data_IF_756901606150
#
_entry.id   IF_756901606150
#
_cell.length_a   1.000
_cell.length_b   1.000
_cell.length_c   1.000
_cell.angle_alpha   90.00
_cell.angle_beta   90.00
_cell.angle_gamma   90.00
#
_symmetry.space_group_name_H-M   'P 1'
#
loop_
_entity.id
_entity.type
_entity.pdbx_description
1 polymer ?
#
# COMPACT_ATOMS: atom_id res chain seq x y z
N UNK A 1 61.19 -36.40 85.43
CA UNK A 1 59.58 -35.97 85.27
C UNK A 1 59.87 -35.06 83.98
N UNK A 2 59.68 -35.91 82.36
CA UNK A 2 59.34 -34.97 81.22
C UNK A 2 58.04 -34.70 81.06
N UNK A 3 58.09 -33.45 81.00
CA UNK A 3 56.88 -32.94 80.65
C UNK A 3 56.22 -33.03 79.11
N UNK A 4 55.53 -33.91 78.61
CA UNK A 4 55.15 -33.68 77.43
C UNK A 4 54.13 -32.77 76.85
N UNK A 5 54.40 -32.00 75.86
CA UNK A 5 53.93 -30.85 75.72
C UNK A 5 53.03 -31.04 74.51
N UNK A 6 51.51 -31.67 74.61
CA UNK A 6 50.56 -31.78 73.57
C UNK A 6 50.47 -30.76 72.69
N UNK A 7 50.94 -30.04 71.56
CA UNK A 7 50.39 -29.09 71.14
C UNK A 7 49.29 -29.45 70.33
N UNK A 8 47.89 -29.27 70.34
CA UNK A 8 46.67 -29.36 69.84
C UNK A 8 46.61 -28.70 68.65
N UNK A 9 46.89 -29.36 67.63
CA UNK A 9 46.79 -28.62 66.14
C UNK A 9 45.28 -28.50 65.90
N UNK A 10 44.77 -27.12 66.43
CA UNK A 10 43.33 -26.41 65.95
C UNK A 10 43.04 -26.77 64.39
N UNK A 11 42.11 -27.84 64.14
CA UNK A 11 41.87 -28.64 62.80
C UNK A 11 40.77 -27.60 62.52
N UNK A 12 39.81 -26.56 63.17
CA UNK A 12 38.78 -25.43 62.69
C UNK A 12 38.90 -24.55 61.74
N UNK A 13 40.18 -24.70 61.10
CA UNK A 13 40.32 -23.52 60.07
C UNK A 13 40.80 -23.94 58.89
N UNK A 14 40.66 -25.63 58.75
CA UNK A 14 40.51 -25.74 57.57
C UNK A 14 39.15 -26.20 56.44
N UNK A 15 38.02 -25.99 57.31
CA UNK A 15 36.87 -26.40 56.72
C UNK A 15 36.36 -24.95 56.18
N UNK A 16 36.72 -23.64 56.65
CA UNK A 16 36.31 -22.49 56.80
C UNK A 16 37.25 -21.81 55.34
N UNK A 17 38.23 -22.30 55.23
CA UNK A 17 38.93 -21.99 53.95
C UNK A 17 38.37 -22.68 52.65
N UNK A 18 37.63 -24.14 52.95
CA UNK A 18 37.34 -25.03 51.83
C UNK A 18 36.01 -23.89 51.52
N UNK A 19 35.05 -23.84 52.07
CA UNK A 19 34.20 -22.73 52.38
C UNK A 19 34.40 -21.45 51.46
N UNK A 20 35.03 -20.74 51.92
CA UNK A 20 35.21 -19.44 51.15
C UNK A 20 35.81 -19.80 49.78
N UNK A 21 36.40 -20.75 49.02
CA UNK A 21 36.82 -20.98 48.14
C UNK A 21 35.82 -21.21 47.06
N UNK A 22 35.30 -22.01 48.06
CA UNK A 22 33.60 -22.64 47.37
C UNK A 22 32.75 -21.49 46.40
N UNK A 23 32.93 -20.55 47.96
CA UNK A 23 32.04 -19.46 47.48
C UNK A 23 32.37 -18.95 46.50
N UNK A 24 33.63 -17.94 46.86
CA UNK A 24 34.42 -17.49 45.48
C UNK A 24 34.20 -17.65 43.94
N UNK A 25 34.32 -19.42 44.34
CA UNK A 25 34.30 -20.18 42.83
C UNK A 25 32.74 -19.88 42.40
N UNK A 26 31.75 -20.02 42.78
CA UNK A 26 30.44 -19.73 42.41
C UNK A 26 30.17 -18.75 42.03
N UNK A 27 30.79 -17.76 42.82
CA UNK A 27 30.48 -15.92 42.53
C UNK A 27 31.17 -15.96 41.06
N UNK A 28 32.70 -16.60 40.91
CA UNK A 28 33.15 -16.08 39.44
C UNK A 28 32.23 -17.00 38.58
N UNK A 29 31.95 -18.04 39.12
CA UNK A 29 31.53 -18.44 37.43
C UNK A 29 30.34 -18.07 37.63
N UNK A 30 28.91 -17.42 38.68
CA UNK A 30 27.92 -17.03 38.13
C UNK A 30 28.15 -15.27 37.33
N UNK A 31 29.23 -14.93 37.86
CA UNK A 31 29.49 -13.35 37.00
C UNK A 31 30.58 -13.48 35.53
N UNK A 32 30.54 -14.87 35.40
CA UNK A 32 30.96 -15.34 33.69
C UNK A 32 29.98 -15.61 33.29
N UNK A 33 28.84 -16.15 33.72
CA UNK A 33 27.65 -17.03 33.15
C UNK A 33 26.83 -15.86 33.14
N UNK A 34 26.73 -14.82 33.73
CA UNK A 34 25.90 -13.59 33.41
C UNK A 34 26.84 -12.67 32.32
N UNK A 35 28.22 -12.62 32.69
CA UNK A 35 28.27 -11.44 31.24
C UNK A 35 28.31 -12.30 30.07
N UNK A 36 28.73 -13.70 30.03
CA UNK A 36 28.79 -14.22 28.90
C UNK A 36 26.97 -14.11 27.97
N UNK A 37 25.63 -14.43 29.01
CA UNK A 37 25.04 -14.14 28.16
C UNK A 37 24.81 -13.02 28.05
N UNK A 38 25.08 -11.57 28.84
CA UNK A 38 24.71 -10.69 28.45
C UNK A 38 25.61 -10.09 27.29
N UNK A 39 26.75 -10.48 26.82
CA UNK A 39 27.78 -10.40 25.52
C UNK A 39 26.98 -10.85 24.19
N UNK A 40 26.11 -12.28 24.62
CA UNK A 40 25.45 -13.06 23.53
C UNK A 40 24.52 -12.08 22.95
N UNK A 41 23.57 -11.42 24.11
CA UNK A 41 22.20 -10.46 23.77
C UNK A 41 22.85 -9.23 23.01
N UNK A 42 23.88 -8.71 23.73
CA UNK A 42 24.52 -7.06 22.63
C UNK A 42 24.99 -7.83 21.58
N UNK A 43 25.65 -8.74 21.14
CA UNK A 43 25.68 -9.07 19.98
C UNK A 43 24.47 -9.34 18.95
N UNK A 44 23.45 -9.91 19.81
CA UNK A 44 22.34 -10.02 19.26
C UNK A 44 21.73 -8.88 18.48
N UNK A 45 21.88 -8.18 19.82
CA UNK A 45 21.04 -6.77 19.29
C UNK A 45 21.74 -5.87 18.18
N UNK A 46 22.90 -6.19 17.99
CA UNK A 46 23.71 -5.57 17.15
C UNK A 46 23.97 -5.95 16.16
N UNK A 47 23.72 -7.02 15.20
CA UNK A 47 23.57 -7.78 14.15
C UNK A 47 21.97 -7.39 13.52
N UNK A 48 21.22 -7.67 14.61
CA UNK A 48 19.31 -7.28 14.67
C UNK A 48 19.61 -5.67 13.35
N UNK A 49 19.84 -4.88 14.63
CA UNK A 49 20.05 -3.45 14.23
C UNK A 49 20.89 -3.31 13.07
N UNK A 50 22.09 -3.97 12.66
CA UNK A 50 23.15 -4.03 11.41
C UNK A 50 22.14 -4.66 10.38
N UNK A 51 21.11 -5.52 10.28
CA UNK A 51 20.43 -6.02 9.16
C UNK A 51 19.21 -5.30 8.74
N UNK A 52 18.82 -4.64 9.62
CA UNK A 52 17.54 -3.80 9.57
C UNK A 52 18.25 -2.12 8.77
N UNK A 53 19.22 -1.57 9.16
CA UNK A 53 20.36 -0.82 8.54
C UNK A 53 20.33 -0.56 7.32
N UNK A 54 21.14 -2.02 6.63
CA UNK A 54 21.22 -2.73 5.55
C UNK A 54 20.31 -2.81 4.79
N UNK A 55 18.70 -3.74 4.99
CA UNK A 55 18.14 -3.92 4.33
C UNK A 55 17.17 -2.32 3.95
N UNK A 56 17.25 -1.90 4.74
CA UNK A 56 16.49 -0.30 4.25
C UNK A 56 17.10 0.55 3.80
N UNK A 57 18.80 0.17 3.84
CA UNK A 57 19.35 1.35 2.87
C UNK A 57 19.00 0.31 1.40
N UNK A 58 19.24 -0.99 1.13
CA UNK A 58 19.18 -1.55 -0.07
C UNK A 58 17.81 -1.02 -0.78
N UNK A 59 16.53 -1.02 0.28
CA UNK A 59 15.43 -0.72 -0.01
C UNK A 59 15.35 0.86 -0.68
N UNK A 60 16.08 1.54 -0.26
CA UNK A 60 16.40 2.58 -0.24
C UNK A 60 16.74 3.19 -2.00
N UNK A 61 17.85 2.66 -2.13
CA UNK A 61 18.94 2.30 -3.42
C UNK A 61 17.44 1.93 -4.23
N UNK A 62 16.95 1.00 -3.90
CA UNK A 62 15.91 -0.08 -5.13
C UNK A 62 15.22 1.00 -5.39
N UNK A 63 14.15 1.34 -4.57
CA UNK A 63 13.25 2.49 -4.69
C UNK A 63 13.78 3.63 -5.65
N UNK A 64 15.29 4.22 -5.61
CA UNK A 64 15.82 5.55 -5.94
C UNK A 64 15.99 4.76 -7.68
N UNK A 65 16.75 3.29 -7.73
CA UNK A 65 16.56 2.67 -9.12
C UNK A 65 15.29 2.76 -10.06
N UNK A 66 14.35 2.27 -9.35
CA UNK A 66 13.26 2.40 -9.78
C UNK A 66 12.60 3.88 -10.36
N UNK A 67 12.59 4.65 -9.65
CA UNK A 67 12.16 6.04 -9.96
C UNK A 67 12.72 6.74 -10.82
N UNK A 68 14.44 6.34 -10.99
CA UNK A 68 15.51 6.91 -12.34
C UNK A 68 14.60 6.11 -13.34
N UNK A 69 14.64 5.15 -13.03
CA UNK A 69 14.08 3.98 -14.31
C UNK A 69 12.57 4.51 -15.09
N UNK A 70 11.86 5.06 -13.92
CA UNK A 70 10.43 5.78 -14.19
C UNK A 70 10.57 7.15 -15.07
N UNK A 71 11.77 8.23 -14.34
CA UNK A 71 12.41 9.14 -15.13
C UNK A 71 12.56 9.09 -16.76
N UNK A 72 13.08 7.81 -17.27
CA UNK A 72 14.02 8.17 -18.28
C UNK A 72 12.95 7.48 -18.83
N UNK A 73 11.64 7.27 -18.56
CA UNK A 73 10.49 7.10 -19.95
C UNK A 73 9.97 8.45 -20.45
N UNK A 74 10.32 8.17 -21.91
CA UNK A 74 9.55 9.15 -22.72
C UNK A 74 8.80 8.94 -23.68
N UNK A 75 8.02 7.88 -24.03
CA UNK A 75 7.63 7.42 -24.89
C UNK A 75 6.31 7.87 -25.23
N UNK A 76 5.55 9.11 -24.12
CA UNK A 76 4.16 9.10 -24.28
C UNK A 76 3.12 8.61 -23.99
N UNK A 77 2.99 7.23 -23.21
CA UNK A 77 2.26 6.74 -22.79
C UNK A 77 2.82 5.60 -21.70
N UNK A 78 2.04 5.28 -20.90
CA UNK A 78 1.98 4.07 -19.64
C UNK A 78 1.04 3.02 -19.95
N UNK A 79 2.16 1.80 -20.23
CA UNK A 79 0.82 0.86 -20.69
C UNK A 79 1.85 -0.48 -19.52
N UNK A 80 1.05 -1.35 -19.27
CA UNK A 80 1.18 -2.68 -18.36
C UNK A 80 2.02 -3.25 -19.53
N UNK A 81 1.77 -3.42 -20.84
CA UNK A 81 2.88 -3.81 -21.67
C UNK A 81 3.94 -3.17 -21.81
N UNK A 82 4.66 -2.06 -21.04
CA UNK A 82 5.90 -1.94 -21.24
C UNK A 82 6.95 -2.65 -20.07
N UNK A 83 8.41 -2.76 -20.28
CA UNK A 83 9.15 -3.37 -19.64
C UNK A 83 8.72 -2.67 -17.79
N UNK A 84 8.79 -2.25 -17.29
CA UNK A 84 8.64 -1.74 -16.21
C UNK A 84 7.11 -1.86 -15.29
N UNK A 85 6.43 -2.46 -15.86
CA UNK A 85 5.01 -3.53 -15.65
C UNK A 85 5.48 -4.70 -16.30
N UNK A 86 6.68 -5.40 -15.92
CA UNK A 86 6.60 -6.40 -16.66
C UNK A 86 6.85 -7.18 -15.55
N UNK A 87 6.25 -8.65 -15.35
CA UNK A 87 5.87 -9.62 -14.50
C UNK A 87 5.13 -9.22 -13.31
N UNK A 88 3.88 -8.29 -13.85
CA UNK A 88 2.77 -7.40 -13.20
C UNK A 88 3.55 -6.32 -11.69
N UNK A 89 4.59 -5.61 -12.18
CA UNK A 89 5.41 -4.69 -12.00
C UNK A 89 6.20 -5.09 -10.77
N UNK A 90 6.75 -6.23 -10.66
CA UNK A 90 7.11 -7.07 -9.81
C UNK A 90 8.87 -7.33 -10.18
N UNK A 91 9.67 -6.81 -9.45
CA UNK A 91 11.06 -7.36 -9.86
C UNK A 91 11.99 -7.42 -8.84
N UNK A 92 12.24 -8.92 -8.89
CA UNK A 92 13.09 -9.43 -8.30
C UNK A 92 14.57 -9.89 -8.41
N UNK A 93 15.32 -9.44 -6.95
CA UNK A 93 16.58 -9.69 -7.08
C UNK A 93 17.66 -10.16 -5.76
N UNK A 94 18.32 -10.66 -5.79
CA UNK A 94 19.75 -11.20 -4.41
C UNK A 94 20.38 -10.30 -4.37
N UNK A 95 20.62 -9.32 -3.26
CA UNK A 95 21.82 -8.57 -3.48
C UNK A 95 22.13 -8.48 -1.84
N UNK A 96 23.45 -9.32 -1.23
CA UNK A 96 24.16 -9.08 0.13
C UNK A 96 23.02 -9.94 0.56
N UNK A 97 22.99 -11.26 0.12
CA UNK A 97 22.03 -12.57 0.93
C UNK A 97 20.75 -11.59 1.10
N UNK A 98 20.35 -10.47 0.73
CA UNK A 98 18.73 -10.04 0.54
C UNK A 98 18.45 -10.77 -0.13
N UNK A 99 16.82 -10.65 -0.19
CA UNK A 99 15.72 -10.85 -1.40
C UNK A 99 15.30 -9.81 -1.59
N UNK A 100 15.36 -8.69 -2.30
CA UNK A 100 14.40 -7.29 -3.07
C UNK A 100 13.41 -8.05 -3.87
N UNK A 101 12.36 -7.43 -3.78
CA UNK A 101 11.23 -7.27 -4.11
C UNK A 101 10.83 -5.81 -4.61
N UNK A 102 10.64 -5.37 -6.01
CA UNK A 102 10.04 -3.98 -6.30
C UNK A 102 9.09 -3.89 -6.97
N UNK A 103 7.67 -3.64 -6.17
CA UNK A 103 6.46 -3.38 -7.27
C UNK A 103 6.21 -2.20 -7.70
N UNK A 104 5.98 -1.53 -9.07
CA UNK A 104 5.72 -0.51 -9.71
C UNK A 104 4.25 -0.65 -10.15
N UNK A 105 3.44 0.09 -9.23
CA UNK A 105 2.00 -0.06 -9.72
C UNK A 105 1.60 1.31 -10.14
N UNK A 106 0.66 1.63 -11.17
CA UNK A 106 0.24 2.61 -11.64
C UNK A 106 -0.65 3.33 -10.77
N UNK A 107 -0.66 4.77 -10.58
CA UNK A 107 -1.76 5.50 -9.77
C UNK A 107 -3.14 5.77 -10.26
N UNK A 108 -2.89 5.81 -11.59
CA UNK A 108 -4.03 6.78 -11.97
C UNK A 108 -4.90 5.77 -13.11
N UNK A 109 -4.92 4.32 -12.02
CA UNK A 109 -5.20 3.32 -13.35
C UNK A 109 -6.62 3.23 -12.58
N UNK A 110 -7.05 4.01 -11.74
CA UNK A 110 -8.28 4.07 -11.13
C UNK A 110 -9.16 5.66 -10.94
N UNK A 111 -10.29 5.82 -10.80
CA UNK A 111 -10.90 6.80 -10.42
C UNK A 111 -10.26 7.32 -9.59
N UNK A 112 -10.46 8.40 -9.59
CA UNK A 112 -9.46 9.78 -8.53
C UNK A 112 -10.53 10.16 -7.87
N UNK A 113 -10.67 9.84 -6.50
CA UNK A 113 -12.02 10.50 -6.21
C UNK A 113 -11.92 11.74 -5.72
N UNK A 114 -10.68 12.64 -5.44
CA UNK A 114 -10.37 13.67 -5.68
C UNK A 114 -10.47 14.22 -6.50
N UNK A 115 -10.75 13.96 -7.63
CA UNK A 115 -10.83 14.46 -9.06
C UNK A 115 -12.08 14.43 -9.32
N UNK A 116 -12.91 13.15 -8.60
CA UNK A 116 -14.50 13.54 -9.24
C UNK A 116 -15.28 15.14 -9.62
N UNK A 117 -14.96 15.74 -8.40
CA UNK A 117 -15.49 17.10 -8.11
C UNK A 117 -14.91 17.77 -9.23
N UNK A 118 -15.48 18.87 -9.74
CA UNK A 118 -15.20 20.04 -10.65
C UNK A 118 -14.20 21.17 -9.68
N UNK A 119 -13.51 22.02 -9.78
CA UNK A 119 -12.57 23.03 -9.07
C UNK A 119 -13.43 23.82 -8.05
N UNK A 120 -15.00 23.76 -7.95
CA UNK A 120 -15.62 24.47 -6.99
C UNK A 120 -15.75 23.53 -5.66
N UNK A 121 -15.20 22.43 -6.01
CA UNK A 121 -15.42 21.54 -4.92
C UNK A 121 -16.16 20.76 -4.43
N UNK A 122 -17.25 21.69 -5.14
CA UNK A 122 -19.08 20.73 -4.53
C UNK A 122 -19.88 20.41 -5.54
N UNK A 123 -19.36 20.57 -7.05
CA UNK A 123 -20.39 19.75 -8.31
C UNK A 123 -19.13 18.59 -8.46
N UNK A 124 -20.06 17.46 -8.76
CA UNK A 124 -19.67 16.28 -9.84
C UNK A 124 -19.26 16.16 -11.06
N UNK A 125 -18.24 16.19 -11.44
CA UNK A 125 -18.43 16.00 -12.73
C UNK A 125 -19.36 15.07 -13.58
N UNK A 126 -19.76 15.53 -14.80
CA UNK A 126 -20.92 14.72 -15.39
C UNK A 126 -19.97 13.69 -16.20
N UNK A 127 -18.51 13.58 -16.40
CA UNK A 127 -18.12 12.42 -17.34
C UNK A 127 -18.45 11.27 -15.87
N UNK A 128 -17.79 11.80 -14.77
CA UNK A 128 -17.76 10.50 -13.54
C UNK A 128 -19.17 10.02 -13.02
N UNK A 129 -20.31 10.96 -12.83
CA UNK A 129 -21.44 11.03 -12.20
C UNK A 129 -21.72 9.35 -12.57
N UNK A 130 -21.92 8.71 -13.55
CA UNK A 130 -22.44 7.34 -13.91
C UNK A 130 -21.32 6.34 -13.27
N UNK A 131 -19.87 6.89 -13.76
CA UNK A 131 -19.30 5.65 -13.09
C UNK A 131 -19.19 5.72 -11.51
N UNK A 132 -19.52 7.12 -10.60
CA UNK A 132 -19.69 7.13 -9.55
C UNK A 132 -20.85 6.18 -9.24
N UNK A 133 -22.39 5.90 -9.34
CA UNK A 133 -23.23 5.45 -9.19
C UNK A 133 -22.94 3.88 -9.21
N UNK A 134 -21.94 3.85 -10.39
CA UNK A 134 -22.03 2.15 -10.52
C UNK A 134 -21.15 1.59 -9.75
N UNK A 135 -20.44 2.50 -9.12
CA UNK A 135 -19.20 1.99 -7.90
C UNK A 135 -20.08 1.68 -6.95
N UNK A 136 -21.10 2.65 -6.17
CA UNK A 136 -21.83 2.31 -5.10
C UNK A 136 -22.82 1.37 -5.66
N UNK A 137 -23.62 1.00 -6.38
CA UNK A 137 -23.91 -0.62 -7.21
C UNK A 137 -23.12 -2.12 -7.19
N UNK A 138 -22.02 -1.71 -7.02
CA UNK A 138 -21.82 -2.56 -7.57
C UNK A 138 -20.57 -3.47 -6.06
N UNK A 139 -20.69 -2.20 -5.16
CA UNK A 139 -20.73 -2.99 -3.50
C UNK A 139 -21.35 -2.90 -3.09
N UNK A 140 -22.86 -2.49 -3.30
CA UNK A 140 -24.41 -3.03 -2.52
C UNK A 140 -25.04 -2.10 -2.14
N UNK A 141 -24.34 -0.53 -1.91
CA UNK A 141 -24.69 0.85 -0.77
C UNK A 141 -24.76 1.60 -1.82
N UNK A 142 -25.70 1.51 -2.65
CA UNK A 142 -26.14 3.09 -3.75
C UNK A 142 -26.25 3.96 -2.96
N UNK A 143 -27.33 4.16 -1.96
CA UNK A 143 -27.07 5.77 -1.17
C UNK A 143 -25.95 5.49 -0.41
N UNK A 144 -25.00 5.81 -0.59
CA UNK A 144 -23.65 6.05 0.18
C UNK A 144 -22.96 7.12 -0.79
N UNK A 145 -23.46 7.04 -1.92
CA UNK A 145 -22.66 7.77 -3.16
C UNK A 145 -22.47 9.69 -2.75
N UNK A 146 -24.31 9.74 -2.58
CA UNK A 146 -24.23 11.07 -1.92
C UNK A 146 -23.78 11.48 -0.53
N UNK A 147 -23.93 10.36 -0.09
CA UNK A 147 -23.07 10.72 1.66
C UNK A 147 -21.74 10.97 1.69
N UNK A 148 -20.94 9.86 0.59
CA UNK A 148 -19.56 10.08 0.76
C UNK A 148 -19.24 11.30 -0.39
N UNK A 149 -20.48 11.38 -1.25
CA UNK A 149 -19.91 13.23 -1.72
C UNK A 149 -20.20 14.43 -0.58
N UNK A 150 -20.95 14.55 0.08
CA UNK A 150 -21.10 15.37 1.17
C UNK A 150 -19.79 15.44 2.36
N UNK A 151 -19.59 14.15 2.40
CA UNK A 151 -18.38 14.03 3.15
C UNK A 151 -17.09 14.37 2.82
N UNK A 152 -17.26 14.79 2.01
CA UNK A 152 -15.42 15.41 0.54
C UNK A 152 -15.49 16.79 0.05
N UNK A 153 -16.95 17.14 0.06
CA UNK A 153 -16.92 18.17 -0.68
C UNK A 153 -16.43 20.02 0.35
N UNK A 154 -16.45 21.09 -0.23
CA UNK A 154 -16.18 22.18 0.21
C UNK A 154 -16.82 22.55 1.01
N UNK A 155 -18.81 22.73 0.98
CA UNK A 155 -19.15 22.91 1.87
C UNK A 155 -19.83 22.09 2.77
N UNK A 156 -21.21 22.84 3.14
CA UNK A 156 -22.12 22.05 4.37
C UNK A 156 -23.52 22.25 4.16
N UNK A 157 -23.37 22.02 2.31
CA UNK A 157 -24.91 21.58 1.81
C UNK A 157 -24.92 20.30 1.78
N UNK A 158 -26.36 20.15 2.75
CA UNK A 158 -26.56 18.12 2.08
C UNK A 158 -27.29 18.55 1.04
N UNK A 159 -26.57 17.40 0.59
CA UNK A 159 -26.97 16.92 -0.88
C UNK A 159 -28.13 16.09 -0.98
N UNK A 160 -28.80 15.95 -2.50
CA UNK A 160 -30.43 15.24 -2.57
C UNK A 160 -29.80 13.74 -1.87
N UNK A 161 -30.38 12.76 -1.13
CA UNK A 161 -29.82 11.59 -0.58
C UNK A 161 -29.01 11.46 0.24
N UNK A 162 -27.74 12.99 0.42
CA UNK A 162 -26.96 12.57 1.15
C UNK A 162 -26.97 13.08 2.71
N UNK A 163 -25.84 13.17 3.24
CA UNK A 163 -26.05 13.13 4.95
C UNK A 163 -24.80 14.18 5.09
N UNK A 164 -24.84 15.60 5.29
CA UNK A 164 -23.54 16.01 6.42
C UNK A 164 -23.87 16.17 7.63
N UNK A 165 -22.60 15.00 8.12
CA UNK A 165 -22.29 14.50 9.42
C UNK A 165 -21.19 15.66 9.63
N UNK A 166 -21.33 15.22 11.49
CA UNK A 166 -20.29 16.03 12.11
C UNK A 166 -18.56 15.73 11.54
N UNK A 167 -19.07 13.92 11.23
CA UNK A 167 -18.09 13.76 10.80
C UNK A 167 -17.19 13.59 9.09
N UNK A 168 -17.87 14.47 8.58
CA UNK A 168 -17.82 15.15 7.60
C UNK A 168 -16.41 16.15 7.37
N UNK A 169 -15.23 15.44 6.51
CA UNK A 169 -14.06 16.38 6.51
C UNK A 169 -13.72 17.44 5.38
N UNK A 170 -14.87 17.98 4.65
CA UNK A 170 -15.47 19.15 3.70
C UNK A 170 -14.26 19.54 3.46
N UNK A 171 -13.25 17.83 2.57
CA UNK A 171 -12.03 18.95 2.37
C UNK A 171 -11.21 16.84 1.13
N UNK A 172 -10.54 17.13 0.71
CA UNK A 172 -9.87 16.19 -0.34
C UNK A 172 -9.20 15.48 0.57
N UNK A 173 -9.73 13.72 0.20
CA UNK A 173 -9.47 12.55 0.99
C UNK A 173 -7.27 12.76 1.21
N UNK A 174 -7.01 12.37 1.73
CA UNK A 174 -5.78 12.15 2.38
C UNK A 174 -4.82 10.79 2.09
N UNK A 175 -5.82 9.56 2.26
CA UNK A 175 -6.02 8.37 2.26
C UNK A 175 -7.25 8.01 2.16
N UNK A 176 -7.46 6.59 1.36
CA UNK A 176 -8.80 6.21 1.24
C UNK A 176 -9.51 5.93 2.39
N UNK A 177 -8.60 4.91 3.24
CA UNK A 177 -9.16 4.55 4.72
C UNK A 177 -9.66 5.82 5.78
N UNK A 178 -9.75 7.18 5.46
CA UNK A 178 -10.15 8.20 5.76
C UNK A 178 -11.89 7.95 5.64
N UNK A 179 -12.43 7.36 4.47
CA UNK A 179 -14.01 6.65 4.71
C UNK A 179 -14.30 6.12 5.37
N UNK A 180 -13.75 5.14 6.21
CA UNK A 180 -14.04 4.28 7.34
C UNK A 180 -14.50 5.42 8.52
N UNK A 181 -14.64 6.85 8.55
CA UNK A 181 -14.79 7.73 9.04
C UNK A 181 -17.02 7.73 9.10
N UNK A 182 -16.96 7.02 8.06
CA UNK A 182 -18.70 7.23 7.24
C UNK A 182 -18.61 5.23 8.23
N UNK A 183 -19.58 5.52 8.90
CA UNK A 183 -20.11 3.96 9.88
C UNK A 183 -20.26 2.81 8.75
N UNK A 184 -20.94 3.09 8.00
CA UNK A 184 -21.21 1.86 6.72
C UNK A 184 -19.89 1.60 6.04
N UNK A 185 -19.21 2.36 6.25
CA UNK A 185 -17.94 1.80 5.12
C UNK A 185 -16.74 1.32 6.48
N UNK A 186 -16.54 -0.03 6.36
CA UNK A 186 -16.34 -1.13 6.79
C UNK A 186 -14.86 -1.86 6.26
N UNK A 187 -14.18 -2.63 6.18
CA UNK A 187 -12.98 -3.06 5.52
C UNK A 187 -13.63 -4.43 4.48
N UNK A 188 -14.83 -4.83 4.57
CA UNK A 188 -15.12 -5.12 3.93
C UNK A 188 -15.70 -4.40 2.53
N UNK A 189 -16.51 -3.20 2.85
CA UNK A 189 -16.75 -2.51 1.74
C UNK A 189 -15.31 -1.50 1.05
N UNK A 190 -14.66 -1.34 2.40
CA UNK A 190 -12.81 -0.33 0.98
C UNK A 190 -11.75 -1.76 0.48
N UNK A 191 -11.87 -3.01 1.10
CA UNK A 191 -10.85 -4.02 0.51
C UNK A 191 -11.65 -4.71 -0.08
N UNK A 192 -13.03 -5.35 -0.12
CA UNK A 192 -13.54 -6.10 -0.68
C UNK A 192 -13.75 -7.62 0.03
N UNK A 193 -14.82 -8.67 -0.21
CA UNK A 193 -14.89 -9.78 0.77
C UNK A 193 -15.38 -10.76 -0.71
N UNK A 194 -15.75 -11.78 -0.43
CA UNK A 194 -16.46 -12.85 -1.34
C UNK A 194 -17.29 -12.72 -1.70
N UNK A 195 -18.33 -12.13 -1.10
CA UNK A 195 -19.46 -11.29 -2.29
C UNK A 195 -19.69 -9.96 -2.51
N UNK A 196 -18.43 -9.03 -2.44
CA UNK A 196 -17.86 -7.73 -2.45
C UNK A 196 -16.82 -8.17 -3.05
N UNK A 197 -16.43 -8.63 -4.64
CA UNK A 197 -14.96 -9.35 -5.04
C UNK A 197 -14.02 -7.97 -5.39
N UNK A 198 -14.55 -6.71 -5.70
CA UNK A 198 -13.92 -5.68 -5.40
C UNK A 198 -14.22 -4.46 -4.69
N UNK A 199 -13.73 -4.22 -3.62
CA UNK A 199 -13.91 -2.21 -2.55
C UNK A 199 -13.60 -1.86 -3.34
N UNK A 200 -14.26 -0.91 -2.72
CA UNK A 200 -13.96 0.95 -3.11
C UNK A 200 -12.62 0.86 -3.94
N UNK A 201 -11.21 0.47 -2.86
CA UNK A 201 -10.01 0.79 -3.33
C UNK A 201 -9.32 -0.30 -4.35
N UNK A 202 -10.53 -0.93 -5.04
CA UNK A 202 -10.27 -1.57 -6.41
C UNK A 202 -10.72 -0.64 -7.76
N UNK A 203 -12.02 0.00 -7.18
CA UNK A 203 -12.23 1.46 -8.24
C UNK A 203 -11.34 2.80 -7.93
N UNK A 204 -11.26 2.83 -6.80
CA UNK A 204 -11.17 4.29 -6.48
C UNK A 204 -9.70 4.69 -6.15
N UNK A 205 -8.48 5.97 -6.13
CA UNK A 205 -7.32 6.27 -5.86
C UNK A 205 -7.50 7.66 -4.82
N UNK A 206 -7.07 7.92 -3.93
CA UNK A 206 -6.32 9.37 -3.54
C UNK A 206 -5.45 9.75 -4.60
N UNK A 207 -4.47 9.18 -4.95
CA UNK A 207 -3.06 9.54 -5.90
C UNK A 207 -3.49 9.91 -6.93
N UNK A 208 -2.78 10.27 -7.92
CA UNK A 208 -2.69 10.36 -9.76
C UNK A 208 -3.39 11.49 -10.05
N UNK A 209 -3.04 12.09 -10.84
CA UNK A 209 -3.92 13.09 -11.73
C UNK A 209 -5.62 13.00 -11.26
N UNK A 210 -6.49 14.25 -11.88
CA UNK A 210 -7.76 13.69 -12.67
C UNK A 210 -8.62 13.11 -13.31
N UNK A 211 -7.36 11.98 -13.74
CA UNK A 211 -7.92 11.23 -15.39
C UNK A 211 -7.24 10.09 -14.75
N UNK A 212 -8.14 9.22 -15.79
CA UNK A 212 -8.19 7.70 -15.22
C UNK A 212 -7.23 7.26 -16.89
N UNK A 213 -6.02 6.69 -16.73
CA UNK A 213 -5.02 6.15 -17.30
C UNK A 213 -5.96 4.90 -18.17
N UNK A 214 -6.11 4.53 -19.27
CA UNK A 214 -6.83 3.93 -20.40
C UNK A 214 -6.11 2.62 -20.59
N UNK A 215 -4.55 2.66 -20.18
CA UNK A 215 -3.28 1.80 -20.54
C UNK A 215 -3.51 0.92 -19.29
N UNK A 216 -4.29 1.47 -18.42
CA UNK A 216 -3.11 0.62 -17.22
C UNK A 216 -4.25 0.06 -16.34
N UNK A 217 -5.85 0.72 -16.42
CA UNK A 217 -6.95 0.50 -15.74
C UNK A 217 -7.93 -0.74 -15.85
N UNK A 218 -7.94 -1.42 -14.62
CA UNK A 218 -8.56 -2.87 -14.83
C UNK A 218 -9.83 -2.95 -15.81
N UNK A 219 -10.17 -3.56 -16.05
CA UNK A 219 -11.58 -4.13 -17.17
C UNK A 219 -12.87 -3.55 -16.65
N UNK A 220 -12.66 -3.80 -14.74
CA UNK A 220 -14.13 -3.31 -13.70
C UNK A 220 -13.93 -2.19 -14.24
N UNK A 221 -12.61 -1.21 -13.98
CA UNK A 221 -12.58 0.12 -13.63
C UNK A 221 -13.58 0.98 -15.30
N UNK A 222 -12.84 -0.09 -16.30
CA UNK A 222 -13.28 0.47 -17.76
C UNK A 222 -14.51 0.22 -17.85
N UNK A 223 -15.17 -0.88 -17.37
CA UNK A 223 -16.69 -1.18 -17.34
C UNK A 223 -17.45 -0.21 -16.66
N UNK A 224 -17.29 0.51 -15.55
CA UNK A 224 -18.25 1.40 -14.95
C UNK A 224 -17.97 3.16 -15.49
N UNK A 225 -16.56 3.23 -16.35
CA UNK A 225 -17.07 4.61 -16.80
C UNK A 225 -17.80 5.09 -17.76
N UNK A 226 -18.52 4.04 -18.21
CA UNK A 226 -20.03 4.26 -19.03
C UNK A 226 -20.53 3.55 -19.22
N UNK A 227 -22.08 3.24 -19.45
CA UNK A 227 -22.90 2.35 -19.17
C UNK A 227 -22.83 1.63 -20.49
N UNK A 228 -22.44 2.43 -21.73
CA UNK A 228 -22.48 1.65 -22.72
C UNK A 228 -21.32 0.68 -23.38
N UNK A 229 -20.29 0.33 -22.00
CA UNK A 229 -19.10 -0.65 -21.70
C UNK A 229 -19.32 -1.45 -21.02
N UNK A 230 -19.39 -2.62 -21.42
CA UNK A 230 -19.98 -3.62 -20.57
C UNK A 230 -18.52 -4.28 -20.59
N UNK A 231 -18.43 -5.43 -19.68
CA UNK A 231 -17.05 -6.07 -18.66
C UNK A 231 -16.83 -7.40 -19.73
N UNK A 232 -17.33 -7.33 -21.07
CA UNK A 232 -16.97 -8.07 -21.89
C UNK A 232 -16.12 -7.28 -23.18
N UNK A 233 -16.72 -6.02 -23.18
CA UNK A 233 -15.73 -5.13 -24.33
C UNK A 233 -14.79 -4.59 -23.47
N UNK A 234 -14.69 -4.43 -22.62
CA UNK A 234 -13.76 -3.88 -21.32
C UNK A 234 -12.80 -4.70 -21.37
N UNK A 235 -12.91 -6.14 -21.16
CA UNK A 235 -12.15 -7.18 -21.01
C UNK A 235 -11.08 -7.12 -22.64
N UNK A 236 -12.03 -7.47 -23.54
CA UNK A 236 -11.67 -7.38 -25.11
C UNK A 236 -10.73 -5.88 -25.02
N UNK A 237 -10.94 -4.92 -24.72
CA UNK A 237 -10.00 -3.45 -24.94
C UNK A 237 -8.83 -3.80 -24.32
N UNK A 238 -9.35 -4.13 -22.86
CA UNK A 238 -7.72 -4.57 -22.09
C UNK A 238 -6.80 -5.70 -22.61
N UNK A 239 -7.80 -6.37 -23.40
CA UNK A 239 -6.23 -7.74 -24.13
C UNK A 239 -5.37 -6.77 -25.43
N UNK A 240 -6.62 -5.79 -26.09
CA UNK A 240 -6.30 -5.19 -27.52
C UNK A 240 -4.78 -4.10 -26.98
N UNK A 241 -4.99 -3.35 -25.90
CA UNK A 241 -4.22 -2.16 -25.63
C UNK A 241 -2.56 -3.22 -24.91
N UNK A 242 -2.70 -3.93 -24.48
CA UNK A 242 -1.55 -5.10 -24.50
C UNK A 242 -0.42 -5.36 -25.82
N UNK A 243 -1.19 -5.42 -27.21
CA UNK A 243 -0.67 -5.30 -27.84
C UNK A 243 -0.32 -4.09 -28.65
N UNK A 244 -1.21 -3.20 -28.50
CA UNK A 244 -1.04 -1.91 -29.27
C UNK A 244 -1.56 -0.81 -28.08
N UNK A 245 -0.84 -0.30 -27.46
CA UNK A 245 -1.15 0.49 -26.51
C UNK A 245 -1.43 1.79 -27.09
N UNK A 246 -2.84 2.64 -26.15
CA UNK A 246 -3.31 3.44 -27.07
C UNK A 246 -2.42 4.68 -26.53
N UNK A 247 -2.45 5.60 -27.60
CA UNK A 247 -1.53 6.48 -27.52
C UNK A 247 -2.36 8.13 -27.55
N UNK A 248 -3.65 7.75 -28.34
CA UNK A 248 -4.37 9.28 -27.94
C UNK A 248 -5.47 8.94 -28.28
N UNK A 249 -6.48 9.97 -28.43
CA UNK A 249 -8.14 10.02 -29.02
C UNK A 249 -8.02 8.96 -30.05
N UNK A 250 -7.42 9.62 -31.02
CA UNK A 250 -7.46 9.02 -32.33
C UNK A 250 -7.34 7.26 -32.12
N UNK A 251 -6.38 6.66 -31.97
CA UNK A 251 -6.16 5.40 -31.67
C UNK A 251 -7.56 4.48 -30.88
N UNK A 252 -7.87 5.23 -29.85
CA UNK A 252 -9.14 4.81 -29.10
C UNK A 252 -10.29 4.43 -29.76
N UNK A 253 -10.54 5.61 -31.47
CA UNK A 253 -11.45 5.25 -31.99
C UNK A 253 -11.70 4.29 -32.96
N UNK A 254 -10.37 3.78 -33.05
CA UNK A 254 -9.78 2.67 -33.67
C UNK A 254 -10.64 1.28 -33.52
N UNK A 255 -10.76 1.46 -31.90
CA UNK A 255 -10.77 -0.10 -31.23
C UNK A 255 -12.19 -0.37 -31.79
N UNK A 256 -12.69 -1.34 -32.08
CA UNK A 256 -14.10 -2.13 -32.05
C UNK A 256 -14.64 -2.08 -30.88
N UNK A 257 -16.37 -1.93 -30.98
CA UNK A 257 -17.23 -1.69 -30.22
C UNK A 257 -17.34 -0.72 -28.68
N UNK A 258 -16.31 0.43 -29.39
CA UNK A 258 -16.21 1.44 -27.92
C UNK A 258 -16.99 2.64 -28.90
N UNK A 259 -18.46 2.99 -28.59
CA UNK A 259 -18.83 4.01 -29.72
C UNK A 259 -17.99 5.05 -29.50
N UNK A 260 -18.12 6.06 -30.16
CA UNK A 260 -17.44 7.53 -30.79
C UNK A 260 -18.21 8.30 -29.70
N UNK A 261 -19.57 8.18 -29.60
CA UNK A 261 -19.96 9.07 -28.19
C UNK A 261 -19.45 8.90 -27.07
N UNK A 262 -18.84 7.86 -26.26
CA UNK A 262 -18.30 7.61 -25.29
C UNK A 262 -17.05 7.94 -25.62
N UNK A 263 -16.28 7.49 -26.61
CA UNK A 263 -14.87 8.53 -26.15
C UNK A 263 -14.91 9.92 -26.18
N UNK A 264 -15.93 10.29 -26.68
CA UNK A 264 -15.98 11.94 -26.64
C UNK A 264 -16.62 12.40 -25.37
N UNK A 265 -17.53 11.72 -24.60
CA UNK A 265 -17.81 12.28 -23.37
C UNK A 265 -16.45 11.80 -22.35
N UNK A 266 -15.80 10.90 -22.07
CA UNK A 266 -14.57 10.31 -21.76
C UNK A 266 -13.28 11.30 -22.04
N UNK A 267 -13.45 12.00 -22.94
CA UNK A 267 -11.90 12.63 -23.54
C UNK A 267 -11.37 13.12 -22.51
N UNK A 268 -11.95 13.89 -21.40
CA UNK A 268 -11.73 14.54 -20.91
C UNK A 268 -10.91 14.25 -19.21
N UNK A 269 -11.31 13.11 -19.47
CA UNK A 269 -11.13 12.21 -17.66
C UNK A 269 -10.62 10.92 -18.01
N UNK A 270 -9.67 10.68 -19.40
CA UNK A 270 -8.90 9.74 -19.76
C UNK A 270 -7.63 10.18 -19.85
N UNK A 271 -6.46 9.50 -19.48
CA UNK A 271 -4.89 9.64 -19.82
C UNK A 271 -4.46 8.60 -20.85
N UNK A 272 -3.14 8.63 -21.19
CA UNK A 272 -2.87 7.71 -22.00
C UNK A 272 -1.26 7.58 -21.10
N UNK A 273 -1.16 8.47 -20.35
CA UNK A 273 0.55 8.75 -19.61
C UNK A 273 0.20 9.31 -18.13
#
# INVERSE_FOLDING_TARGET
KFMKIHCRRSSKNKGFILISVMISVTLLLTAATAFSWYARTEMQRAEAVSFIVRSRSIAEIACKYASKKIAQDNNGYDSRSEPLYAYNGVLRSEIDGFTLEVKIEPLDDKIPINGILLPDRVTIRSEYTGAWDKIWENVGFPWLAAVVLDFIDSDSSQKLEGSERNTSINRQLSDLTELRLIDEINDGVLWGTKDIPMGLAGYLTVYGSEKVNINTASPQVIAIMDEKIDIAQARNFAALRMMYPIRSLDDLKKIPNIPVEVITKLSNVIAFE
#
